data_IF_228049750655
#
_entry.id   IF_228049750655
#
_cell.length_a   1.000
_cell.length_b   1.000
_cell.length_c   1.000
_cell.angle_alpha   90.00
_cell.angle_beta   90.00
_cell.angle_gamma   90.00
#
_symmetry.space_group_name_H-M   'P 1'
#
loop_
_entity.id
_entity.type
_entity.pdbx_description
1 polymer ?
#
# COMPACT_ATOMS: atom_id res chain seq x y z
N UNK A 1 34.40 17.99 -44.59
CA UNK A 1 34.09 16.68 -45.07
C UNK A 1 32.73 15.62 -44.82
N UNK A 2 32.15 16.20 -46.21
CA UNK A 2 30.90 15.65 -45.69
C UNK A 2 29.63 15.05 -47.06
N UNK A 3 30.35 14.26 -48.00
CA UNK A 3 30.72 14.06 -49.47
C UNK A 3 30.39 12.51 -49.16
N UNK A 4 30.31 11.83 -48.75
CA UNK A 4 29.86 10.58 -48.89
C UNK A 4 28.86 9.92 -48.44
N UNK A 5 27.59 10.43 -48.28
CA UNK A 5 26.41 10.03 -47.83
C UNK A 5 26.04 9.51 -48.86
N UNK A 6 25.43 8.24 -49.56
CA UNK A 6 25.10 8.08 -50.12
C UNK A 6 23.90 8.08 -50.77
N UNK A 7 23.19 8.06 -51.73
CA UNK A 7 22.14 9.07 -52.47
C UNK A 7 20.56 8.05 -52.45
N UNK A 8 21.40 6.13 -52.27
CA UNK A 8 20.30 5.39 -52.44
C UNK A 8 19.67 4.55 -51.33
N UNK A 9 19.91 5.09 -50.47
CA UNK A 9 19.14 4.66 -48.95
C UNK A 9 18.10 5.46 -49.09
N UNK A 10 16.68 3.99 -49.20
CA UNK A 10 15.31 4.62 -48.59
C UNK A 10 15.35 5.37 -47.97
N UNK A 11 14.79 6.28 -47.50
CA UNK A 11 14.50 7.45 -46.16
C UNK A 11 13.48 6.68 -45.98
N UNK A 12 13.41 5.80 -45.71
CA UNK A 12 11.76 5.35 -44.61
C UNK A 12 11.42 6.25 -43.82
N UNK A 13 10.34 7.16 -44.22
CA UNK A 13 9.93 8.02 -43.18
C UNK A 13 10.33 8.76 -42.63
N UNK A 14 11.40 10.21 -42.63
CA UNK A 14 11.54 10.94 -41.48
C UNK A 14 10.65 11.24 -40.77
N UNK A 15 10.71 10.48 -39.98
CA UNK A 15 9.51 11.05 -38.38
C UNK A 15 10.53 11.81 -37.34
N UNK A 16 9.75 12.75 -37.15
CA UNK A 16 10.13 13.79 -36.09
C UNK A 16 10.62 12.68 -34.55
N UNK A 17 11.90 12.47 -34.17
CA UNK A 17 12.87 11.90 -32.72
C UNK A 17 11.50 11.84 -32.17
N UNK A 18 10.65 13.06 -31.46
CA UNK A 18 9.38 12.80 -30.95
C UNK A 18 8.17 12.15 -30.96
N UNK A 19 7.62 12.18 -32.79
CA UNK A 19 7.05 10.51 -32.71
C UNK A 19 7.42 9.32 -32.43
N UNK A 20 8.66 8.87 -32.71
CA UNK A 20 9.30 7.71 -32.27
C UNK A 20 9.76 7.59 -30.82
N UNK A 21 9.52 8.70 -29.99
CA UNK A 21 9.46 8.48 -28.41
C UNK A 21 7.95 8.14 -28.18
N UNK A 22 7.02 8.90 -28.51
CA UNK A 22 5.45 8.51 -28.22
C UNK A 22 4.59 7.21 -28.57
N UNK A 23 5.18 6.66 -30.24
CA UNK A 23 4.81 5.70 -30.78
C UNK A 23 5.57 4.25 -29.92
N UNK A 24 6.91 4.50 -28.85
CA UNK A 24 7.68 3.84 -28.24
C UNK A 24 7.14 3.70 -26.52
N UNK A 25 6.50 4.77 -26.19
CA UNK A 25 6.14 5.13 -25.05
C UNK A 25 4.41 4.95 -24.97
N UNK A 26 3.67 4.82 -25.97
CA UNK A 26 2.14 4.45 -26.20
C UNK A 26 1.98 2.93 -25.18
N UNK A 27 2.90 2.14 -25.50
CA UNK A 27 2.25 0.47 -24.84
C UNK A 27 2.79 0.60 -23.82
N UNK A 28 3.78 1.36 -22.69
CA UNK A 28 4.43 1.47 -21.58
C UNK A 28 3.83 2.16 -20.74
N UNK A 29 3.09 3.03 -21.30
CA UNK A 29 2.12 4.24 -20.78
C UNK A 29 0.51 3.21 -20.38
N UNK A 30 0.39 2.71 -21.55
CA UNK A 30 -1.20 1.92 -20.90
C UNK A 30 -0.83 0.64 -19.80
N UNK A 31 0.59 -0.11 -19.35
CA UNK A 31 0.42 -0.55 -18.45
C UNK A 31 1.30 -0.20 -17.63
N UNK A 32 1.58 1.30 -17.36
CA UNK A 32 1.00 1.64 -16.32
C UNK A 32 0.27 1.88 -15.35
N UNK A 33 -0.50 2.32 -16.25
CA UNK A 33 -2.04 3.02 -16.02
C UNK A 33 -2.62 1.85 -15.24
N UNK A 34 -2.61 0.42 -16.09
CA UNK A 34 -3.31 -0.87 -15.22
C UNK A 34 -2.68 -1.28 -14.43
N UNK A 35 -1.27 -0.92 -14.35
CA UNK A 35 -0.28 -1.73 -13.03
C UNK A 35 -0.66 -1.01 -11.55
N UNK A 36 -1.15 0.65 -11.76
CA UNK A 36 -1.72 1.77 -11.37
C UNK A 36 -3.01 1.39 -10.86
N UNK A 37 -3.93 1.23 -11.52
CA UNK A 37 -5.13 1.03 -11.00
C UNK A 37 -5.34 -0.18 -10.14
N UNK A 38 -4.66 -1.25 -10.78
CA UNK A 38 -4.52 -2.64 -9.91
C UNK A 38 -3.64 -2.15 -8.78
N UNK A 39 -2.95 -1.22 -8.75
CA UNK A 39 -2.10 -1.29 -7.06
C UNK A 39 -3.08 -0.20 -6.26
N UNK A 40 -4.12 0.63 -6.74
CA UNK A 40 -4.86 1.33 -6.10
C UNK A 40 -6.18 0.59 -5.78
N UNK A 41 -6.82 -0.08 -6.17
CA UNK A 41 -7.51 -1.48 -5.77
C UNK A 41 -6.89 -2.48 -4.62
N UNK A 42 -5.98 -2.71 -5.17
CA UNK A 42 -5.09 -4.03 -4.35
C UNK A 42 -5.08 -2.56 -2.44
N UNK A 43 -4.91 -1.33 -2.44
CA UNK A 43 -4.95 -0.48 -1.46
C UNK A 43 -5.84 -0.16 -1.01
N UNK A 44 -7.24 -0.12 -1.57
CA UNK A 44 -8.43 0.04 -1.03
C UNK A 44 -8.61 -1.21 -0.44
N UNK A 45 -8.40 -2.24 -1.07
CA UNK A 45 -8.53 -4.16 -0.36
C UNK A 45 -7.91 -3.93 0.84
N UNK A 46 -6.61 -3.75 0.95
CA UNK A 46 -5.69 -3.77 2.27
C UNK A 46 -6.17 -2.68 3.19
N UNK A 47 -6.77 -1.65 2.65
CA UNK A 47 -7.25 -0.60 3.93
C UNK A 47 -8.88 -1.05 3.99
N UNK A 48 -9.58 -1.73 3.82
CA UNK A 48 -10.94 -2.20 3.81
C UNK A 48 -10.99 -3.76 4.53
N UNK A 49 -9.66 -4.40 4.35
CA UNK A 49 -9.15 -5.18 5.63
C UNK A 49 -9.19 -5.00 6.65
N UNK A 50 -7.59 -3.84 6.83
CA UNK A 50 -7.15 -3.73 7.99
C UNK A 50 -8.40 -2.88 9.11
N UNK A 51 -9.55 -2.49 8.19
CA UNK A 51 -10.57 -1.53 8.77
C UNK A 51 -11.78 -3.24 9.36
N UNK A 52 -12.10 -3.80 8.39
CA UNK A 52 -12.73 -4.97 9.32
C UNK A 52 -12.23 -5.53 10.31
N UNK A 53 -11.02 -6.04 9.92
CA UNK A 53 -10.40 -6.95 11.52
C UNK A 53 -10.65 -5.84 12.96
N UNK A 54 -9.97 -4.80 12.67
CA UNK A 54 -9.63 -3.99 14.03
C UNK A 54 -11.22 -3.84 14.18
N UNK A 55 -12.17 -3.56 13.26
CA UNK A 55 -13.89 -2.84 13.94
C UNK A 55 -14.18 -4.50 14.50
N UNK A 56 -13.91 -5.58 13.84
CA UNK A 56 -14.49 -6.77 14.30
C UNK A 56 -13.58 -7.05 16.02
N UNK A 57 -12.42 -6.94 16.04
CA UNK A 57 -11.75 -6.88 17.43
C UNK A 57 -11.76 -6.02 18.40
N UNK A 58 -12.60 -4.84 17.90
CA UNK A 58 -12.95 -3.86 18.81
C UNK A 58 -14.66 -4.24 19.24
N UNK A 59 -15.01 -4.27 18.36
CA UNK A 59 -16.49 -4.68 18.80
C UNK A 59 -16.37 -6.59 19.43
N UNK A 60 -15.68 -6.99 19.53
CA UNK A 60 -15.46 -8.40 20.71
C UNK A 60 -15.15 -7.60 22.17
N UNK A 61 -14.73 -6.83 21.78
CA UNK A 61 -13.73 -6.04 23.36
C UNK A 61 -14.89 -4.77 23.61
N UNK A 62 -15.85 -4.49 23.36
CA UNK A 62 -16.79 -3.27 23.53
C UNK A 62 -17.29 -3.58 24.87
N UNK A 63 -16.87 -4.74 25.56
CA UNK A 63 -17.69 -5.02 26.67
C UNK A 63 -16.29 -4.84 28.04
N UNK A 64 -14.96 -5.07 27.63
CA UNK A 64 -14.18 -4.99 28.26
C UNK A 64 -13.46 -3.75 28.11
N UNK A 65 -14.02 -2.59 27.08
CA UNK A 65 -13.28 -1.69 26.75
C UNK A 65 -14.11 -0.67 28.12
N UNK A 66 -15.54 -1.10 27.44
CA UNK A 66 -16.54 -0.03 28.53
C UNK A 66 -16.68 -0.13 30.07
N UNK A 67 -15.78 -1.43 30.25
CA UNK A 67 -15.70 -1.47 32.23
C UNK A 67 -14.47 -0.66 32.16
N UNK A 68 -13.68 -0.81 31.49
CA UNK A 68 -12.28 0.10 31.25
C UNK A 68 -12.63 1.50 31.43
N UNK A 69 -13.51 1.83 31.30
CA UNK A 69 -14.25 3.37 30.43
C UNK A 69 -14.73 3.51 31.56
N UNK A 70 -15.78 2.73 32.20
CA UNK A 70 -16.31 3.00 33.25
C UNK A 70 -15.38 3.19 34.97
N UNK A 71 -14.12 2.19 35.38
CA UNK A 71 -13.22 2.61 35.98
C UNK A 71 -12.49 3.98 35.71
N UNK A 72 -12.53 4.62 34.91
CA UNK A 72 -12.11 5.79 34.71
C UNK A 72 -10.80 6.02 34.10
N UNK A 73 -10.69 4.98 32.81
CA UNK A 73 -9.52 4.81 31.30
C UNK A 73 -10.17 6.03 30.89
N UNK A 74 -8.57 6.67 30.00
CA UNK A 74 -8.86 7.94 29.68
C UNK A 74 -9.03 7.08 28.17
N UNK A 75 -10.03 8.25 27.53
CA UNK A 75 -10.02 7.58 25.46
C UNK A 75 -8.85 7.54 25.07
N UNK A 76 -7.46 8.03 25.48
CA UNK A 76 -6.41 7.56 24.97
C UNK A 76 -5.51 6.65 24.93
N UNK A 77 -6.15 6.19 26.01
CA UNK A 77 -5.68 4.55 26.62
C UNK A 77 -6.15 3.86 25.17
N UNK A 78 -7.57 3.81 25.06
CA UNK A 78 -8.54 2.72 24.61
C UNK A 78 -7.85 3.28 22.21
N UNK A 79 -7.41 4.62 22.47
CA UNK A 79 -7.01 4.89 21.06
C UNK A 79 -5.48 4.24 21.09
N UNK A 80 -4.17 4.50 21.98
CA UNK A 80 -3.20 3.79 22.06
C UNK A 80 -3.49 2.05 21.81
N UNK A 81 -4.22 1.56 22.48
CA UNK A 81 -4.43 0.21 22.20
C UNK A 81 -4.66 -0.72 20.49
N UNK A 82 -5.86 -0.12 19.90
CA UNK A 82 -6.13 -0.02 18.52
C UNK A 82 -5.12 0.28 17.64
N UNK A 83 -4.60 1.44 17.80
CA UNK A 83 -3.48 1.72 16.94
C UNK A 83 -2.59 0.95 17.19
N UNK A 84 -2.10 0.54 18.45
CA UNK A 84 -1.06 -0.57 18.43
C UNK A 84 -1.40 -2.09 17.71
N UNK A 85 -2.69 -2.20 18.33
CA UNK A 85 -3.18 -3.82 17.34
C UNK A 85 -2.72 -3.37 15.63
N UNK A 86 -3.48 -2.16 15.25
CA UNK A 86 -3.33 -1.88 13.86
C UNK A 86 -1.68 -2.03 13.39
N UNK A 87 -0.61 -1.38 13.91
CA UNK A 87 1.07 -1.23 14.02
C UNK A 87 0.89 -2.78 13.64
N UNK A 88 1.07 -3.28 14.78
CA UNK A 88 1.38 -4.77 14.64
C UNK A 88 1.22 -5.24 13.32
N UNK A 89 0.11 -5.47 12.81
CA UNK A 89 -0.67 -5.92 12.08
C UNK A 89 -0.22 -5.74 10.80
N UNK A 90 0.31 -4.10 10.74
CA UNK A 90 0.78 -3.82 9.75
C UNK A 90 2.34 -3.58 9.51
N UNK A 91 2.87 -3.65 10.71
CA UNK A 91 4.44 -4.01 10.15
C UNK A 91 4.67 -5.52 10.03
N UNK A 92 3.83 -6.37 10.86
CA UNK A 92 4.30 -7.84 10.72
C UNK A 92 3.69 -8.36 8.79
N UNK A 93 2.77 -7.48 8.29
CA UNK A 93 2.46 -7.64 6.91
C UNK A 93 3.34 -7.03 5.75
N UNK A 94 4.26 -6.01 6.29
CA UNK A 94 5.52 -5.51 5.70
C UNK A 94 6.97 -6.45 6.04
N UNK A 95 6.86 -6.83 6.86
CA UNK A 95 8.04 -8.13 6.97
C UNK A 95 7.89 -9.17 6.26
N UNK A 96 6.60 -9.62 6.08
CA UNK A 96 6.85 -10.84 5.82
C UNK A 96 6.33 -10.75 3.91
N UNK A 97 5.99 -9.39 3.66
CA UNK A 97 5.88 -8.99 2.16
C UNK A 97 7.23 -8.36 1.45
N UNK A 98 8.64 -7.76 2.72
CA UNK A 98 9.77 -7.52 2.42
C UNK A 98 10.56 -9.26 2.26
N UNK A 99 10.37 -9.89 3.05
CA UNK A 99 11.10 -11.11 2.77
C UNK A 99 10.63 -12.01 2.07
N UNK A 100 9.41 -11.68 1.27
CA UNK A 100 8.55 -12.62 0.13
C UNK A 100 9.11 -11.65 -0.90
N UNK A 101 9.76 -10.50 -1.25
CA UNK A 101 9.79 -9.94 -2.36
C UNK A 101 11.10 -10.02 -2.43
N UNK A 102 12.52 -10.51 -1.65
CA UNK A 102 13.66 -11.11 -1.63
C UNK A 102 13.43 -12.37 -2.20
N UNK A 103 12.95 -13.75 -1.21
CA UNK A 103 12.65 -14.47 -2.26
C UNK A 103 12.42 -14.45 -3.69
N UNK A 104 11.35 -13.82 -4.56
CA UNK A 104 11.16 -13.80 -5.33
C UNK A 104 11.84 -13.39 -6.08
N UNK A 105 12.28 -12.34 -5.78
CA UNK A 105 13.65 -11.16 -6.50
C UNK A 105 14.56 -12.58 -6.85
N UNK A 106 15.22 -13.11 -5.87
CA UNK A 106 16.31 -14.03 -5.90
C UNK A 106 16.20 -15.32 -6.87
N UNK A 107 15.02 -15.50 -7.07
CA UNK A 107 14.06 -16.69 -8.07
C UNK A 107 14.25 -16.10 -9.36
N UNK A 108 14.11 -14.76 -10.02
CA UNK A 108 13.84 -13.81 -10.64
C UNK A 108 15.22 -13.21 -11.39
N UNK A 109 16.21 -13.66 -10.40
CA UNK A 109 17.62 -12.89 -10.63
C UNK A 109 18.46 -13.56 -11.65
N UNK A 110 17.80 -14.97 -12.49
CA UNK A 110 18.38 -15.91 -13.32
C UNK A 110 17.98 -15.28 -14.55
N UNK A 111 16.77 -14.38 -14.31
CA UNK A 111 15.77 -14.10 -15.60
C UNK A 111 15.90 -12.52 -16.27
N UNK A 112 16.47 -11.69 -15.32
CA UNK A 112 16.68 -9.99 -14.71
C UNK A 112 18.05 -9.93 -15.56
N UNK A 113 18.43 -9.50 -17.31
CA UNK A 113 19.26 -8.73 -17.52
C UNK A 113 18.86 -7.09 -16.94
N UNK A 114 20.40 -6.51 -16.42
CA UNK A 114 20.44 -4.75 -16.13
C UNK A 114 19.23 -4.31 -15.41
N UNK A 115 18.33 -4.55 -14.80
CA UNK A 115 17.59 -4.31 -14.02
C UNK A 115 17.68 -4.50 -12.16
N UNK A 116 18.25 -3.72 -11.29
CA UNK A 116 19.09 -3.36 -9.90
C UNK A 116 17.45 -4.27 -9.09
N UNK A 117 17.43 -5.46 -8.86
CA UNK A 117 16.30 -6.13 -8.22
C UNK A 117 15.68 -5.83 -7.29
N UNK A 118 16.57 -5.08 -6.70
CA UNK A 118 16.65 -4.35 -5.01
C UNK A 118 16.49 -3.12 -4.64
N UNK A 119 16.00 -1.84 -5.36
CA UNK A 119 16.17 -1.04 -5.03
C UNK A 119 15.74 -0.42 -4.21
N UNK A 120 16.67 -0.49 -2.74
CA UNK A 120 16.07 0.17 -1.18
C UNK A 120 15.17 1.37 -1.62
N UNK A 121 15.53 2.56 -1.83
CA UNK A 121 14.50 3.68 -2.27
C UNK A 121 13.17 3.41 -2.44
N UNK A 122 12.34 2.42 -3.54
CA UNK A 122 11.67 1.94 -3.75
C UNK A 122 10.73 0.89 -2.51
N UNK A 123 11.56 0.43 -2.24
CA UNK A 123 11.02 -0.77 -0.75
C UNK A 123 10.81 0.16 0.44
N UNK A 124 11.36 0.91 0.13
CA UNK A 124 11.42 1.70 1.68
C UNK A 124 10.38 2.86 1.31
N UNK A 125 10.08 3.16 0.39
CA UNK A 125 8.70 4.17 0.30
C UNK A 125 7.21 3.43 -0.09
N UNK A 126 7.69 2.00 -0.64
CA UNK A 126 6.23 1.17 -0.19
C UNK A 126 5.95 1.15 0.86
N UNK A 127 7.20 0.60 1.92
CA UNK A 127 6.57 0.35 2.84
C UNK A 127 5.91 1.61 3.99
N UNK A 128 6.72 2.77 3.73
CA UNK A 128 5.94 3.63 4.10
C UNK A 128 4.65 4.18 3.88
N UNK A 129 4.36 3.94 2.66
CA UNK A 129 3.25 4.14 2.13
C UNK A 129 2.08 3.33 2.71
N UNK A 130 2.53 2.31 2.34
CA UNK A 130 1.80 0.64 3.14
C UNK A 130 1.23 1.32 4.79
N UNK A 131 2.32 1.40 5.41
CA UNK A 131 1.94 1.99 7.04
C UNK A 131 1.17 3.09 7.02
N UNK A 132 1.79 3.82 6.03
CA UNK A 132 1.03 5.03 6.05
C UNK A 132 -0.53 5.12 5.75
N UNK A 133 -1.08 4.25 4.82
CA UNK A 133 -2.51 3.52 4.54
C UNK A 133 -3.51 2.94 5.77
N UNK A 134 -2.32 2.25 6.04
CA UNK A 134 -2.90 1.17 7.45
C UNK A 134 -3.06 1.80 8.52
N UNK A 135 -2.38 3.17 8.57
CA UNK A 135 -2.39 3.70 10.12
C UNK A 135 -4.00 4.82 9.55
N UNK A 136 -3.84 5.83 8.28
CA UNK A 136 -5.04 5.92 7.88
C UNK A 136 -6.31 5.41 8.02
N UNK A 137 -6.02 3.64 7.87
CA UNK A 137 -7.27 2.64 8.06
C UNK A 137 -8.29 2.45 9.47
N UNK A 138 -6.96 2.91 10.57
CA UNK A 138 -6.75 2.79 11.73
C UNK A 138 -7.72 4.00 12.78
N UNK A 139 -7.91 4.92 12.01
CA UNK A 139 -8.10 6.18 12.40
C UNK A 139 -9.92 6.21 12.90
N UNK A 140 -10.43 5.40 11.62
CA UNK A 140 -12.05 5.25 11.81
C UNK A 140 -12.05 4.33 12.71
N UNK A 141 -12.18 2.97 12.92
CA UNK A 141 -12.07 2.22 14.08
C UNK A 141 -11.95 2.75 15.68
N UNK A 142 -10.32 2.94 15.65
CA UNK A 142 -9.98 3.50 16.86
C UNK A 142 -10.98 4.75 17.28
N UNK A 143 -11.52 5.96 16.39
CA UNK A 143 -12.24 6.87 16.99
C UNK A 143 -13.68 5.93 16.97
N UNK A 144 -14.37 5.13 15.90
CA UNK A 144 -15.35 4.44 16.82
C UNK A 144 -15.78 3.61 18.43
N UNK A 145 -14.68 3.21 18.76
CA UNK A 145 -13.84 2.38 20.26
C UNK A 145 -13.83 3.38 20.93
N UNK A 146 -13.83 4.56 20.96
CA UNK A 146 -13.86 5.67 21.99
C UNK A 146 -15.40 6.45 22.18
N UNK A 147 -16.20 5.77 20.89
CA UNK A 147 -17.57 6.66 21.11
C UNK A 147 -18.60 5.47 21.48
N UNK A 148 -17.85 4.41 21.88
CA UNK A 148 -18.85 3.62 21.95
C UNK A 148 -19.11 3.56 23.65
N UNK A 149 -20.40 4.28 24.07
CA UNK A 149 -21.06 4.65 25.09
C UNK A 149 -21.12 3.67 26.26
N UNK A 150 -20.38 3.40 27.02
CA UNK A 150 -20.51 2.65 28.16
C UNK A 150 -22.24 2.32 28.70
N UNK A 151 -23.09 3.71 28.55
CA UNK A 151 -24.05 3.32 29.10
C UNK A 151 -24.97 2.97 28.08
N UNK A 152 -24.84 2.38 27.03
CA UNK A 152 -25.39 1.59 26.07
C UNK A 152 -25.31 0.16 26.22
N UNK A 153 -24.09 -0.24 26.82
CA UNK A 153 -23.42 -1.55 26.75
C UNK A 153 -24.03 -2.14 28.16
N UNK A 154 -24.65 -1.70 28.58
CA UNK A 154 -25.33 -1.88 30.40
C UNK A 154 -26.75 -1.45 30.44
N UNK A 155 -27.18 -1.28 29.21
CA UNK A 155 -29.02 -1.25 28.77
C UNK A 155 -29.23 -2.30 27.83
N UNK A 156 -28.29 -3.00 27.41
CA UNK A 156 -28.31 -4.21 26.47
C UNK A 156 -29.02 -5.75 27.49
N UNK A 157 -28.58 -5.86 28.58
CA UNK A 157 -29.38 -6.68 29.77
C UNK A 157 -30.99 -6.43 30.44
#
# INVERSE_FOLDING_TARGET
>A
AFASVDADLPIDKVRPMGQLLDDASAPKRLSFLLLGSFAATALLLAAVGIYGVLAFSVAQRTQEIGIRMALGARRRDVLWMVFGQGLRLALAGVALGVTAAFGVTRLMSGLLFGVSPTDPATLVAVSALLLGVALLACVVPARRATRVDPMVSLRSE
#
